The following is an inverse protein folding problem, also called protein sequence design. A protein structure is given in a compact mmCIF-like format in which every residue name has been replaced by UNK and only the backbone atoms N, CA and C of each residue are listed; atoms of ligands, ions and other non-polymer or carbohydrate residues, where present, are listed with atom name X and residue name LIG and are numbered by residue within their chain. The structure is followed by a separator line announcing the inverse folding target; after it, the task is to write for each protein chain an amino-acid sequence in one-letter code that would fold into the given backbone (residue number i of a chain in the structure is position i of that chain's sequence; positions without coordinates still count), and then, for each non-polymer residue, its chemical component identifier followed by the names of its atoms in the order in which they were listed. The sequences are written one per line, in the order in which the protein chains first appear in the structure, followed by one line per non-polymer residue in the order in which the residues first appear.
data_IF_239613217886
#
_entry.id   IF_239613217886
#
_cell.length_a   1.000
_cell.length_b   1.000
_cell.length_c   1.000
_cell.angle_alpha   90.00
_cell.angle_beta   90.00
_cell.angle_gamma   90.00
#
_symmetry.space_group_name_H-M   'P 1'
#
loop_
_entity.id
_entity.type
_entity.pdbx_description
1 polymer ?
#
# COMPACT_ATOMS: atom_id res chain seq x y z
N UNK A 1 -6.97 -3.09 8.93
CA UNK A 1 -5.88 -2.55 8.96
C UNK A 1 -6.23 -1.41 8.22
N UNK A 2 -5.90 -0.17 9.01
CA UNK A 2 -6.18 1.42 8.50
C UNK A 2 -5.46 2.26 7.47
N UNK A 3 -3.65 1.82 7.85
CA UNK A 3 -2.61 2.84 7.02
C UNK A 3 -2.83 2.63 5.52
N UNK A 4 -2.97 2.00 5.04
CA UNK A 4 -3.10 2.17 3.35
C UNK A 4 -4.50 3.11 3.36
N UNK A 5 -5.49 3.52 3.97
CA UNK A 5 -5.93 4.05 3.47
C UNK A 5 -6.53 5.27 3.90
N UNK A 6 -5.34 5.73 4.99
CA UNK A 6 -5.34 7.14 5.30
C UNK A 6 -4.01 7.47 4.30
N UNK A 7 -3.23 6.52 3.66
CA UNK A 7 -2.39 6.74 2.34
C UNK A 7 -3.22 7.76 1.45
N UNK A 8 -4.21 6.94 1.48
CA UNK A 8 -5.32 7.75 0.15
C UNK A 8 -6.09 8.67 0.40
N UNK A 9 -5.47 10.16 1.09
CA UNK A 9 -6.10 10.89 2.02
C UNK A 9 -5.31 12.13 0.96
N UNK A 10 -6.68 13.41 1.05
CA UNK A 10 -5.73 14.72 0.80
C UNK A 10 -4.50 14.98 1.60
N UNK A 11 -4.61 14.66 2.60
CA UNK A 11 -3.92 15.12 4.09
C UNK A 11 -2.88 14.65 3.73
N UNK A 12 -2.58 13.36 3.23
CA UNK A 12 -1.28 12.66 2.95
C UNK A 12 -0.10 12.98 2.36
N UNK A 13 1.24 13.61 2.87
CA UNK A 13 1.92 14.06 2.31
C UNK A 13 2.88 13.06 1.52
N UNK A 14 1.97 12.75 0.53
CA UNK A 14 2.63 11.52 -0.66
C UNK A 14 2.34 11.89 -2.12
N UNK A 15 3.10 11.77 -2.88
CA UNK A 15 2.74 11.84 -4.26
C UNK A 15 1.70 11.12 -4.30
N UNK A 16 0.60 12.11 -5.77
CA UNK A 16 -0.49 11.44 -6.06
C UNK A 16 -0.37 10.41 -6.64
N UNK A 17 0.55 10.04 -6.96
CA UNK A 17 0.75 8.86 -8.18
C UNK A 17 0.50 7.83 -7.59
N UNK A 18 1.21 7.75 -6.13
CA UNK A 18 1.38 6.85 -5.24
C UNK A 18 -0.26 6.67 -4.91
N UNK A 19 -0.99 7.27 -3.92
CA UNK A 19 -2.04 7.53 -3.95
C UNK A 19 -3.47 7.03 -5.10
N UNK A 20 -3.15 7.54 -6.45
CA UNK A 20 -3.48 7.09 -7.46
C UNK A 20 -3.81 5.45 -7.71
N UNK A 21 -2.02 5.05 -7.66
CA UNK A 21 -1.88 3.29 -7.81
C UNK A 21 -3.02 2.71 -6.50
N UNK A 22 -3.05 3.29 -5.39
CA UNK A 22 -3.86 2.31 -3.81
C UNK A 22 -5.43 2.45 -4.67
N UNK A 23 -5.82 3.54 -5.84
CA UNK A 23 -7.22 3.94 -5.85
C UNK A 23 -7.53 2.92 -7.13
N UNK A 24 -6.41 2.66 -8.00
CA UNK A 24 -6.93 1.78 -8.73
C UNK A 24 -6.39 0.51 -8.69
N UNK A 25 -6.10 -0.01 -7.78
CA UNK A 25 -5.91 -1.07 -7.19
C UNK A 25 -6.57 -2.52 -6.79
N UNK A 26 -6.60 -3.70 -7.34
CA UNK A 26 -7.31 -4.35 -7.63
C UNK A 26 -7.31 -5.43 -5.74
N UNK A 27 -8.07 -6.58 -5.88
CA UNK A 27 -8.02 -7.48 -4.90
C UNK A 27 -6.58 -8.43 -4.76
N UNK A 28 -6.37 -8.30 -6.22
CA UNK A 28 -5.04 -9.10 -7.04
C UNK A 28 -3.97 -8.65 -6.89
N UNK A 29 -3.46 -7.23 -6.94
CA UNK A 29 -2.70 -6.58 -7.30
C UNK A 29 -1.49 -6.30 -6.19
N UNK A 30 -2.02 -6.86 -5.03
CA UNK A 30 -0.55 -7.22 -3.86
C UNK A 30 0.30 -8.02 -4.08
N UNK A 31 1.30 -7.98 -3.79
CA UNK A 31 2.53 -9.00 -3.65
C UNK A 31 3.47 -8.54 -2.64
N UNK A 32 4.00 -10.18 -1.72
CA UNK A 32 4.35 -10.28 -1.18
C UNK A 32 6.22 -10.18 -1.37
N UNK A 33 7.47 -9.54 -1.04
CA UNK A 33 8.12 -9.66 -1.54
C UNK A 33 9.49 -9.78 -0.58
N UNK A 34 10.71 -10.46 -0.50
CA UNK A 34 11.02 -10.42 0.57
C UNK A 34 11.16 -11.65 1.73
N UNK A 35 10.36 -11.99 1.62
CA UNK A 35 10.74 -13.52 1.92
C UNK A 35 11.71 -14.90 2.46
N UNK A 36 12.51 -14.57 1.44
CA UNK A 36 13.50 -15.14 1.48
C UNK A 36 14.84 -14.33 2.11
N UNK A 37 14.97 -13.24 2.49
CA UNK A 37 15.65 -12.49 3.23
C UNK A 37 14.87 -12.42 4.74
N UNK A 38 14.17 -12.64 5.12
CA UNK A 38 13.50 -13.12 6.18
C UNK A 38 13.02 -11.60 6.82
N UNK A 39 12.74 -11.00 5.77
CA UNK A 39 11.90 -9.30 5.86
C UNK A 39 10.78 -9.12 5.03
N UNK A 40 10.22 -9.70 4.87
CA UNK A 40 8.44 -9.86 3.60
C UNK A 40 7.86 -8.37 4.14
N UNK A 41 7.83 -8.19 2.68
CA UNK A 41 6.91 -6.84 2.43
C UNK A 41 5.49 -6.81 1.38
N UNK A 42 4.61 -6.18 1.98
CA UNK A 42 3.53 -6.24 0.81
C UNK A 42 3.33 -4.98 0.46
N UNK A 43 3.72 -5.20 -0.75
CA UNK A 43 3.32 -3.42 -2.09
C UNK A 43 2.40 -3.90 -3.33
N UNK A 44 2.21 -3.46 -3.64
CA UNK A 44 1.10 -3.46 -4.75
C UNK A 44 2.01 -3.87 -6.14
N UNK A 45 2.09 -4.43 -7.44
CA UNK A 45 2.63 -5.32 -8.03
C UNK A 45 2.97 -3.91 -9.16
N UNK A 46 4.03 -3.58 -9.68
CA UNK A 46 4.65 -3.29 -10.22
C UNK A 46 6.13 -3.59 -11.18
N UNK A 47 6.67 -2.97 -11.93
CA UNK A 47 8.05 -3.30 -12.50
C UNK A 47 9.09 -3.90 -11.53
N UNK A 48 9.12 -3.02 -10.20
CA UNK A 48 10.16 -3.54 -9.47
C UNK A 48 10.12 -4.75 -8.70
N UNK A 49 8.57 -4.89 -8.30
CA UNK A 49 8.08 -5.96 -7.77
C UNK A 49 8.28 -7.06 -8.37
N UNK A 50 8.11 -7.58 -9.80
CA UNK A 50 7.89 -8.20 -10.88
C UNK A 50 9.24 -8.59 -10.79
N UNK A 51 10.39 -7.73 -10.97
CA UNK A 51 11.98 -8.01 -11.07
C UNK A 51 12.37 -8.67 -9.92
N UNK A 52 11.96 -8.25 -8.49
CA UNK A 52 12.58 -8.51 -7.35
C UNK A 52 12.13 -10.38 -6.90
N UNK A 53 10.88 -10.14 -7.49
CA UNK A 53 10.53 -12.04 -7.32
C UNK A 53 10.88 -12.80 -8.18
N UNK A 54 11.09 -12.53 -9.17
CA UNK A 54 11.61 -13.13 -10.46
C UNK A 54 13.20 -13.25 -10.51
N UNK A 55 14.51 -12.66 -9.33
CA UNK A 55 15.33 -12.53 -9.09
C UNK A 55 15.41 -13.69 -7.39
N UNK A 56 14.71 -12.92 -6.78
CA UNK A 56 14.29 -14.23 -5.44
C UNK A 56 13.98 -16.14 -5.85
N UNK A 57 13.48 -15.77 -6.58
CA UNK A 57 13.03 -17.26 -7.62
C UNK A 57 14.42 -17.63 -8.06
N UNK A 58 14.86 -17.00 -8.65
CA UNK A 58 16.32 -17.23 -9.19
C UNK A 58 17.29 -17.47 -8.04
N UNK A 59 16.94 -17.65 -7.04
CA UNK A 59 18.22 -17.31 -5.83
C UNK A 59 19.03 -16.30 -5.71
N UNK A 60 19.16 -15.48 -6.06
CA UNK A 60 19.87 -14.58 -5.88
C UNK A 60 19.97 -13.72 -4.41
N UNK A 61 21.10 -13.54 -3.93
CA UNK A 61 21.77 -13.13 -3.06
C UNK A 61 21.19 -12.20 -2.28
N UNK A 62 21.09 -11.64 -0.96
CA UNK A 62 20.32 -10.82 -0.17
C UNK A 62 20.55 -9.23 -0.88
N UNK A 63 22.58 -9.25 -1.30
CA UNK A 63 22.87 -7.95 -1.51
C UNK A 63 22.09 -7.10 -2.95
N UNK A 64 22.03 -8.27 -3.26
CA UNK A 64 21.47 -8.29 -5.09
C UNK A 64 20.20 -7.82 -4.90
N UNK A 65 19.21 -8.78 -3.90
CA UNK A 65 18.00 -7.64 -3.70
C UNK A 65 17.69 -6.54 -2.83
N UNK A 66 18.44 -6.29 -2.35
CA UNK A 66 18.30 -5.21 -1.74
C UNK A 66 19.06 -3.88 -2.61
N UNK A 67 19.41 -4.14 -3.60
CA UNK A 67 20.09 -2.87 -4.36
C UNK A 67 18.71 -2.84 -5.32
N UNK A 68 17.65 -3.57 -5.56
CA UNK A 68 16.30 -3.06 -6.07
C UNK A 68 15.63 -2.63 -5.31
N UNK A 69 15.71 -2.33 -4.07
CA UNK A 69 14.73 -1.82 -3.14
C UNK A 69 15.48 -0.26 -2.72
N UNK A 70 16.51 -0.30 -2.81
CA UNK A 70 17.22 0.50 -2.69
C UNK A 70 16.47 1.73 -2.77
N UNK A 71 16.49 3.20 -1.67
CA UNK A 71 15.48 4.21 -1.57
C UNK A 71 14.26 3.83 -2.87
N UNK A 72 13.42 3.26 -2.75
CA UNK A 72 12.14 2.49 -3.49
C UNK A 72 10.85 3.50 -2.50
N UNK A 73 11.24 3.49 -1.61
CA UNK A 73 10.14 4.27 -0.78
C UNK A 73 9.92 5.59 -1.40
N UNK A 74 11.02 6.16 -1.44
CA UNK A 74 11.04 7.71 -1.62
C UNK A 74 11.21 7.67 -3.28
N UNK A 75 11.05 7.27 -4.23
CA UNK A 75 10.85 7.29 -5.65
C UNK A 75 9.56 7.40 -5.58
N UNK A 76 8.55 6.40 -5.03
CA UNK A 76 7.26 6.57 -5.21
C UNK A 76 6.66 7.71 -4.28
N UNK A 77 7.20 8.10 -3.24
CA UNK A 77 6.79 9.19 -1.76
C UNK A 77 6.52 10.55 -2.65
N UNK A 78 7.64 10.55 -2.85
CA UNK A 78 8.73 11.66 -3.36
C UNK A 78 8.38 12.29 -4.89
N UNK A 79 8.78 11.24 -5.46
CA UNK A 79 9.26 11.30 -7.17
C UNK A 79 8.36 10.89 -7.68
N UNK A 80 6.85 10.68 -7.50
CA UNK A 80 5.98 9.44 -8.10
C UNK A 80 5.91 8.31 -8.71
N UNK A 81 7.59 7.93 -8.64
CA UNK A 81 8.09 6.26 -9.87
C UNK A 81 7.21 5.25 -9.40
N UNK A 82 5.76 5.26 -9.80
CA UNK A 82 5.12 3.86 -9.17
C UNK A 82 5.62 2.92 -10.01
N UNK A 83 6.17 2.74 -10.86
CA UNK A 83 7.09 1.58 -11.79
C UNK A 83 8.30 0.95 -10.94
N UNK A 84 9.27 2.01 -10.65
CA UNK A 84 10.39 1.42 -9.71
C UNK A 84 10.67 1.36 -8.38
N UNK A 85 9.92 2.11 -7.95
CA UNK A 85 9.76 2.18 -6.49
C UNK A 85 8.68 1.17 -5.67
N UNK A 86 8.94 1.35 -4.17
CA UNK A 86 7.94 0.40 -3.53
C UNK A 86 7.00 0.97 -2.91
N UNK A 87 5.67 0.55 -3.88
CA UNK A 87 4.62 0.98 -3.89
C UNK A 87 3.81 -0.21 -2.54
N UNK A 88 4.05 0.51 -1.34
CA UNK A 88 3.78 -0.37 -0.19
C UNK A 88 2.23 -0.04 0.29
N UNK A 89 1.67 -1.32 0.29
CA UNK A 89 0.40 -1.13 0.63
C UNK A 89 -0.49 -2.34 1.12
N UNK A 90 -1.45 -2.39 1.98
CA UNK A 90 -2.05 -3.94 2.65
C UNK A 90 -2.76 -4.57 1.67
N UNK A 91 -3.30 -5.46 2.26
CA UNK A 91 -4.14 -6.52 1.27
C UNK A 91 -6.07 -5.51 0.94
N UNK A 92 -6.30 -4.45 2.15
CA UNK A 92 -7.55 -3.96 1.92
C UNK A 92 -7.47 -2.82 0.60
N UNK A 93 -5.93 -2.45 -0.05
CA UNK A 93 -5.78 -1.44 -1.10
C UNK A 93 -6.77 -1.92 -1.92
N UNK A 94 -7.07 -3.05 -2.73
CA UNK A 94 -8.33 -3.38 -3.74
C UNK A 94 -9.87 -2.72 -3.01
N UNK A 95 -10.08 -2.80 -2.06
CA UNK A 95 -11.48 -1.80 -1.16
C UNK A 95 -11.36 -0.34 -1.78
N UNK A 96 -10.46 0.66 -1.36
CA UNK A 96 -10.45 1.78 -1.67
C UNK A 96 -9.79 2.31 -3.03
N UNK A 97 -11.23 3.16 -2.54
CA UNK A 97 -11.49 3.33 -4.28
C UNK A 97 -11.75 4.63 -4.94
N UNK A 98 -11.83 5.45 -3.39
CA UNK A 98 -12.00 7.18 -3.25
C UNK A 98 -11.09 7.50 -2.46
N UNK A 99 -10.47 8.98 -2.85
CA UNK A 99 -9.76 9.69 -1.84
C UNK A 99 -10.67 10.42 -0.96
N UNK A 100 -10.38 10.45 0.07
CA UNK A 100 -11.16 11.36 1.13
C UNK A 100 -10.18 12.24 2.02
N UNK A 101 -10.88 13.00 2.62
CA UNK A 101 -10.43 13.92 3.43
C UNK A 101 -9.89 12.96 4.93
N UNK A 102 -9.13 13.16 5.99
CA UNK A 102 -8.79 12.36 7.05
C UNK A 102 -10.45 12.12 7.82
N UNK A 103 -11.08 13.30 7.85
CA UNK A 103 -12.29 13.88 8.24
C UNK A 103 -13.29 12.71 8.14
N UNK A 104 -13.50 12.55 6.99
CA UNK A 104 -14.52 11.93 5.93
C UNK A 104 -13.99 10.51 6.17
N UNK A 105 -12.66 10.35 6.09
CA UNK A 105 -12.55 8.57 6.66
C UNK A 105 -12.65 8.15 8.00
N UNK A 106 -12.93 9.35 9.28
CA UNK A 106 -12.60 8.49 10.53
C UNK A 106 -14.98 8.93 10.52
N UNK A 107 -15.57 9.76 9.76
CA UNK A 107 -16.66 10.07 9.83
C UNK A 107 -17.37 9.07 9.45
N UNK A 108 -17.07 7.73 8.37
CA UNK A 108 -17.34 7.00 7.74
C UNK A 108 -17.50 5.49 8.42
N UNK A 109 -16.18 5.79 8.55
CA UNK A 109 -15.89 4.64 9.53
C UNK A 109 -17.13 4.18 10.83
N UNK A 110 -16.91 5.28 11.62
CA UNK A 110 -17.70 5.09 13.16
C UNK A 110 -19.39 5.06 12.30
N UNK A 111 -19.53 5.77 11.42
CA UNK A 111 -21.11 5.43 10.92
C UNK A 111 -21.30 3.96 10.02
N UNK A 112 -20.57 3.09 9.58
CA UNK A 112 -20.35 1.90 9.10
C UNK A 112 -20.21 1.04 10.27
N UNK A 113 -19.47 1.58 11.19
CA UNK A 113 -19.32 0.12 12.61
C UNK A 113 -20.62 0.65 12.96
N UNK A 114 -21.24 1.50 13.88
CA UNK A 114 -22.65 1.55 14.12
C UNK A 114 -23.92 1.03 13.35
N UNK A 115 -23.62 1.23 11.84
CA UNK A 115 -24.57 0.23 11.06
C UNK A 115 -24.28 -1.17 11.25
N UNK A 116 -23.51 -1.58 10.90
CA UNK A 116 -22.73 -3.37 11.10
C UNK A 116 -23.18 -3.65 13.00
N UNK A 117 -23.19 -2.94 13.84
CA UNK A 117 -23.64 -3.56 15.32
C UNK A 117 -24.71 -2.90 15.46
N UNK A 118 -25.77 -2.44 14.63
CA UNK A 118 -27.12 -2.43 14.75
C UNK A 118 -27.55 -0.99 15.43
N UNK A 119 -26.40 -0.09 15.44
CA UNK A 119 -27.04 0.82 16.35
C UNK A 119 -26.04 0.97 17.60
N UNK A 120 -25.47 0.60 17.66
CA UNK A 120 -25.18 -0.11 19.14
C UNK A 120 -24.18 1.22 19.64
N UNK A 121 -23.84 1.62 20.33
CA UNK A 121 -22.98 3.01 20.86
C UNK A 121 -21.80 2.36 21.83
N UNK A 122 -21.00 2.52 20.94
CA UNK A 122 -19.35 1.32 21.26
C UNK A 122 -18.35 2.80 21.44
N UNK A 123 -18.42 3.80 21.49
CA UNK A 123 -17.69 5.21 21.97
C UNK A 123 -18.32 6.23 22.59
N UNK A 124 -18.77 5.43 23.75
CA UNK A 124 -19.14 6.31 24.98
C UNK A 124 -18.36 6.41 26.25
#
# INVERSE_FOLDING_TARGET
QLGTRFVATEEAQVHENYKNCILKARDIDSRVTGRSTGHPVRALRNQMTKTYLQKEQEGAAFEELELLTLGGLKKVVVDGDVQNGSVMAGQIAGMIKEKMSCKEVIEKLVQETDALLGGTEIYE
#
